data_IF_131244187221
#
_entry.id   IF_131244187221
#
_cell.length_a   1.000
_cell.length_b   1.000
_cell.length_c   1.000
_cell.angle_alpha   90.00
_cell.angle_beta   90.00
_cell.angle_gamma   90.00
#
_symmetry.space_group_name_H-M   'P 1'
#
loop_
_entity.id
_entity.type
_entity.pdbx_description
1 polymer ?
#
# COMPACT_ATOMS: atom_id res chain seq x y z
N UNK A 1 -6.43 23.94 -5.96
CA UNK A 1 -5.56 22.96 -5.30
C UNK A 1 -6.23 21.29 -5.08
N UNK A 2 -5.49 20.80 -5.48
CA UNK A 2 -5.22 19.31 -5.83
C UNK A 2 -4.82 18.44 -4.36
N UNK A 3 -6.14 17.67 -3.88
CA UNK A 3 -6.07 17.18 -2.66
C UNK A 3 -5.64 16.07 -3.34
N UNK A 4 -4.65 14.89 -2.63
CA UNK A 4 -4.38 13.56 -2.49
C UNK A 4 -4.67 13.20 -0.85
N UNK A 5 -5.18 11.62 -1.44
CA UNK A 5 -4.49 10.52 -0.40
C UNK A 5 -3.49 10.37 0.30
N UNK A 6 -3.17 10.47 1.27
CA UNK A 6 -2.23 10.01 1.73
C UNK A 6 -2.73 8.61 2.77
N UNK A 7 -1.18 7.57 2.70
CA UNK A 7 -1.66 6.36 3.86
C UNK A 7 -0.48 6.28 5.07
N UNK A 8 -0.92 5.99 5.94
CA UNK A 8 0.02 5.58 6.94
C UNK A 8 -0.01 4.13 7.77
N UNK A 9 0.79 3.59 8.16
CA UNK A 9 1.31 2.82 8.87
C UNK A 9 1.68 2.77 10.00
N UNK A 10 1.47 1.66 11.16
CA UNK A 10 1.44 1.80 12.87
C UNK A 10 1.91 -0.15 12.86
N UNK A 11 2.57 0.12 14.16
CA UNK A 11 2.79 -1.08 14.13
C UNK A 11 3.28 -1.18 15.71
N UNK A 12 2.53 -1.93 16.41
CA UNK A 12 1.95 -2.37 18.37
C UNK A 12 1.78 -1.04 18.61
N UNK A 13 1.11 0.04 18.19
CA UNK A 13 0.61 1.33 18.11
C UNK A 13 1.51 2.33 17.73
N UNK A 14 2.90 2.52 17.36
CA UNK A 14 3.89 3.59 17.34
C UNK A 14 3.15 4.30 15.66
N UNK A 15 2.83 4.72 15.09
CA UNK A 15 2.40 5.49 13.99
C UNK A 15 4.11 6.01 13.04
N UNK A 16 4.19 5.39 12.12
CA UNK A 16 5.04 6.01 11.31
C UNK A 16 4.96 7.07 10.58
N UNK A 17 5.68 7.78 9.47
CA UNK A 17 5.80 8.64 8.62
C UNK A 17 4.66 8.35 7.59
N UNK A 18 3.50 9.32 7.21
CA UNK A 18 2.69 8.78 6.23
C UNK A 18 3.47 9.41 4.86
N UNK A 19 3.18 8.21 3.90
CA UNK A 19 3.40 7.77 2.73
C UNK A 19 2.23 8.45 1.82
N UNK A 20 2.86 8.86 0.35
CA UNK A 20 1.90 9.72 -0.64
C UNK A 20 1.32 8.56 -1.65
N UNK A 21 2.08 7.57 -2.18
CA UNK A 21 2.18 7.01 -3.35
C UNK A 21 1.41 5.85 -2.54
N UNK A 22 2.79 4.97 -1.61
CA UNK A 22 2.86 3.39 -0.86
C UNK A 22 2.82 2.96 0.32
N UNK A 23 2.42 2.38 0.99
CA UNK A 23 3.43 1.21 1.49
C UNK A 23 3.33 -0.16 1.22
N UNK A 24 4.57 -0.67 1.38
CA UNK A 24 5.45 -2.07 0.83
C UNK A 24 5.75 -2.65 2.51
N UNK A 25 4.96 -3.91 2.70
CA UNK A 25 5.45 -5.02 3.63
C UNK A 25 5.98 -5.92 2.83
N UNK A 26 7.20 -6.30 3.36
CA UNK A 26 7.74 -7.34 2.60
C UNK A 26 8.54 -8.02 3.51
N UNK A 27 9.20 -9.57 3.32
CA UNK A 27 9.30 -10.54 4.13
C UNK A 27 11.21 -10.30 4.40
N UNK A 28 11.12 -9.94 5.41
CA UNK A 28 12.54 -9.79 5.71
C UNK A 28 13.96 -10.19 5.19
N UNK A 29 13.54 -11.85 5.26
CA UNK A 29 14.37 -13.05 5.02
C UNK A 29 13.88 -13.75 3.54
N UNK A 30 14.56 -13.58 2.40
CA UNK A 30 14.63 -13.59 1.19
C UNK A 30 14.67 -15.18 0.82
N UNK A 31 15.10 -16.04 1.78
CA UNK A 31 15.37 -17.65 1.32
C UNK A 31 14.29 -18.28 2.15
N UNK A 32 13.56 -17.33 3.66
CA UNK A 32 11.92 -18.23 4.02
C UNK A 32 10.89 -17.74 3.13
N UNK A 33 10.00 -18.68 3.17
CA UNK A 33 8.24 -18.26 2.53
C UNK A 33 7.63 -17.32 3.74
N UNK A 34 7.58 -16.80 3.14
CA UNK A 34 6.61 -15.75 4.33
C UNK A 34 5.34 -16.23 4.16
N UNK A 35 4.24 -16.36 5.12
CA UNK A 35 2.87 -16.09 5.29
C UNK A 35 2.01 -14.91 5.67
N UNK A 36 1.58 -14.20 4.79
CA UNK A 36 1.10 -12.65 5.20
C UNK A 36 -0.82 -13.01 5.10
N UNK A 37 -1.68 -12.74 6.50
CA UNK A 37 -2.80 -12.92 6.85
C UNK A 37 -3.33 -11.20 6.68
N UNK A 38 -4.10 -10.67 5.80
CA UNK A 38 -4.76 -9.47 5.49
C UNK A 38 -6.04 -9.70 5.78
N UNK A 39 -6.66 -8.50 6.69
CA UNK A 39 -7.67 -8.52 7.32
C UNK A 39 -8.39 -7.11 6.24
N UNK A 40 -9.51 -7.26 5.84
CA UNK A 40 -10.20 -5.76 5.32
C UNK A 40 -11.65 -5.66 5.49
N UNK A 41 -11.99 -4.96 6.37
CA UNK A 41 -13.60 -5.22 6.22
C UNK A 41 -14.01 -6.39 7.40
N UNK A 42 -14.74 -7.36 6.82
CA UNK A 42 -15.25 -8.54 7.27
C UNK A 42 -14.13 -9.66 6.71
N UNK A 43 -13.80 -9.20 5.60
CA UNK A 43 -13.02 -10.15 4.90
C UNK A 43 -11.48 -10.70 5.30
N UNK A 44 -10.70 -11.67 5.17
CA UNK A 44 -9.37 -12.22 5.49
C UNK A 44 -8.88 -13.00 4.42
N UNK A 45 -7.67 -12.51 4.04
CA UNK A 45 -6.59 -13.67 2.87
C UNK A 45 -5.64 -13.55 3.76
N UNK A 46 -5.36 -15.14 3.54
CA UNK A 46 -4.03 -15.77 4.26
C UNK A 46 -3.49 -16.58 2.87
N UNK A 47 -2.22 -16.19 2.91
CA UNK A 47 -1.59 -17.18 1.50
C UNK A 47 -0.31 -16.70 1.92
N UNK A 48 0.52 -17.25 1.52
CA UNK A 48 2.39 -17.07 1.22
C UNK A 48 2.64 -16.33 0.01
N UNK A 49 2.94 -14.97 0.34
CA UNK A 49 3.96 -14.15 -0.69
C UNK A 49 4.84 -13.42 -0.68
N UNK A 50 5.76 -13.08 -1.24
CA UNK A 50 6.74 -12.53 -0.89
C UNK A 50 6.24 -10.49 -0.13
N UNK A 51 5.35 -10.05 -0.25
CA UNK A 51 4.63 -9.04 0.51
C UNK A 51 3.51 -8.54 -0.18
N UNK A 52 2.93 -7.17 0.26
CA UNK A 52 1.63 -6.78 0.07
C UNK A 52 2.22 -5.06 -0.49
N UNK A 53 1.64 -4.90 -1.31
CA UNK A 53 1.93 -3.43 -1.48
C UNK A 53 0.63 -2.76 -0.91
N UNK A 54 -0.03 -1.67 -0.33
CA UNK A 54 -1.20 -0.78 0.21
C UNK A 54 -0.91 0.66 -0.50
N UNK A 55 -1.66 0.90 -1.85
CA UNK A 55 -1.27 1.91 -2.47
C UNK A 55 -2.42 2.97 -2.75
N UNK A 56 -2.10 4.16 -2.86
CA UNK A 56 -3.11 5.24 -2.59
C UNK A 56 -3.54 5.26 -4.00
N UNK A 57 -4.40 6.09 -4.34
CA UNK A 57 -5.20 6.46 -6.31
C UNK A 57 -3.55 7.13 -6.68
N UNK A 58 -2.74 8.10 -5.94
CA UNK A 58 -1.41 8.40 -6.18
C UNK A 58 -0.76 7.64 -6.90
N UNK A 59 -0.57 6.68 -5.75
CA UNK A 59 0.68 5.37 -5.71
C UNK A 59 0.17 3.96 -6.93
N UNK A 60 -1.34 4.78 -7.51
CA UNK A 60 -1.73 3.63 -8.19
C UNK A 60 -0.60 3.49 -9.73
N UNK A 61 0.01 4.66 -10.18
CA UNK A 61 1.00 4.54 -11.49
C UNK A 61 2.87 4.01 -11.27
N UNK A 62 2.79 3.76 -9.78
CA UNK A 62 3.98 2.84 -9.06
C UNK A 62 4.34 1.56 -9.03
N UNK A 63 4.77 1.33 -7.94
CA UNK A 63 5.15 -0.32 -7.59
C UNK A 63 3.95 -1.44 -7.88
N UNK A 64 2.89 -1.03 -7.15
CA UNK A 64 1.36 -1.11 -7.44
C UNK A 64 1.25 -1.31 -9.12
N UNK A 65 1.18 -0.88 -9.72
CA UNK A 65 1.08 -0.75 -11.06
C UNK A 65 2.20 -1.84 -12.10
N UNK A 66 3.21 -1.84 -11.67
CA UNK A 66 4.25 -3.14 -12.07
C UNK A 66 4.12 -3.93 -12.16
N UNK A 67 3.25 -4.55 -10.81
CA UNK A 67 3.18 -5.60 -10.67
C UNK A 67 1.30 -6.28 -10.62
N UNK A 68 0.79 -5.18 -11.66
CA UNK A 68 -0.53 -5.84 -11.90
C UNK A 68 -2.00 -4.76 -11.15
N UNK A 69 -1.16 -4.00 -10.51
CA UNK A 69 -2.36 -3.40 -9.67
C UNK A 69 -3.20 -2.44 -10.79
N UNK A 70 -4.37 -1.85 -10.84
CA UNK A 70 -4.99 -0.87 -11.23
C UNK A 70 -4.87 -0.16 -11.30
N UNK A 71 -4.75 1.05 -12.70
CA UNK A 71 -4.88 2.72 -12.67
C UNK A 71 -6.20 3.05 -12.22
N UNK A 72 -6.02 4.09 -11.34
CA UNK A 72 -6.75 4.82 -10.98
C UNK A 72 -7.00 6.55 -10.27
N UNK A 73 -7.93 6.78 -10.75
CA UNK A 73 -8.11 8.06 -11.22
C UNK A 73 -7.74 9.07 -9.33
N UNK A 74 -6.55 9.87 -9.58
CA UNK A 74 -5.71 10.45 -8.32
C UNK A 74 -7.42 11.43 -7.04
N UNK A 75 -8.43 11.52 -8.09
CA UNK A 75 -9.26 11.99 -7.01
C UNK A 75 -9.85 10.92 -6.19
N UNK A 76 -10.07 9.80 -6.49
CA UNK A 76 -10.44 8.50 -5.27
C UNK A 76 -9.86 8.55 -4.26
N UNK A 77 -11.02 8.29 -2.97
CA UNK A 77 -10.86 8.47 -1.96
C UNK A 77 -10.73 6.55 -1.75
N UNK A 78 -10.10 5.70 -2.17
CA UNK A 78 -9.33 4.47 -1.96
C UNK A 78 -8.12 4.22 -1.58
N UNK A 79 -8.06 2.85 -1.35
CA UNK A 79 -6.89 2.12 -1.25
C UNK A 79 -6.70 0.87 -2.30
N UNK A 80 -5.60 0.39 -2.45
CA UNK A 80 -5.43 -0.69 -3.70
C UNK A 80 -4.64 -1.93 -2.49
N UNK A 81 -4.79 -2.76 -2.63
CA UNK A 81 -4.18 -4.21 -1.71
C UNK A 81 -3.94 -5.04 -2.84
N UNK A 82 -2.33 -4.27 -3.11
CA UNK A 82 -1.60 -5.40 -4.13
C UNK A 82 -0.64 -6.44 -3.90
N UNK A 83 -0.72 -8.06 -3.83
CA UNK A 83 0.01 -8.71 -3.57
C UNK A 83 0.96 -9.20 -4.38
N UNK A 84 2.43 -9.25 -3.75
CA UNK A 84 3.41 -9.48 -4.41
C UNK A 84 4.08 -10.97 -4.91
N UNK A 85 3.96 -11.60 -5.20
CA UNK A 85 4.49 -12.89 -5.55
C UNK A 85 3.63 -13.60 -4.97
N UNK A 86 2.53 -13.67 -5.04
CA UNK A 86 1.62 -14.71 -4.35
C UNK A 86 1.92 -16.11 -4.90
N UNK A 87 1.82 -17.30 -3.89
CA UNK A 87 1.62 -18.59 -4.26
C UNK A 87 0.54 -19.14 -5.31
N UNK A 88 -0.32 -18.92 -5.00
CA UNK A 88 -1.65 -18.99 -5.69
C UNK A 88 -2.42 -17.47 -6.18
N UNK A 89 -2.86 -17.75 -7.11
CA UNK A 89 -3.23 -16.34 -7.74
C UNK A 89 -4.07 -15.75 -6.77
N UNK A 90 -3.95 -14.05 -6.57
CA UNK A 90 -4.45 -13.36 -5.65
C UNK A 90 -4.39 -12.09 -6.62
N UNK A 91 -5.68 -11.51 -6.67
CA UNK A 91 -5.43 -9.95 -7.89
C UNK A 91 -5.52 -9.18 -6.68
N UNK A 92 -5.20 -7.73 -7.13
CA UNK A 92 -5.28 -6.71 -6.07
C UNK A 92 -6.58 -6.38 -6.26
N UNK A 93 -6.98 -5.62 -4.98
CA UNK A 93 -8.32 -5.50 -4.32
C UNK A 93 -8.46 -4.11 -3.73
N UNK A 94 -9.06 -3.44 -4.61
CA UNK A 94 -9.80 -1.75 -4.69
C UNK A 94 -10.82 -2.04 -2.92
N UNK A 95 -10.44 -1.05 -2.11
CA UNK A 95 -11.14 -1.02 -1.24
C UNK A 95 -11.47 -0.06 -0.33
N UNK A 96 -12.95 0.70 0.15
CA UNK A 96 -13.09 1.97 0.64
C UNK A 96 -11.81 2.24 1.52
N UNK A 97 -11.56 3.95 1.82
CA UNK A 97 -11.19 4.36 3.06
C UNK A 97 -11.25 3.56 4.54
N UNK A 98 -10.69 2.11 4.46
CA UNK A 98 -10.33 1.15 5.51
C UNK A 98 -9.56 1.04 6.81
N UNK A 99 -9.68 0.80 8.14
CA UNK A 99 -8.42 0.32 8.06
C UNK A 99 -7.70 -1.49 8.05
N UNK A 100 -6.59 -1.49 7.26
CA UNK A 100 -5.55 -3.01 6.64
C UNK A 100 -5.06 -3.33 7.48
N UNK A 101 -5.47 -4.58 8.85
CA UNK A 101 -4.47 -5.32 8.96
C UNK A 101 -3.60 -6.33 8.55
N UNK A 102 -2.29 -6.69 8.44
CA UNK A 102 -1.28 -7.24 8.06
C UNK A 102 -0.63 -7.75 9.31
N UNK A 103 -0.65 -9.11 9.50
CA UNK A 103 0.53 -10.01 10.48
C UNK A 103 1.15 -10.94 9.24
N UNK A 104 2.13 -11.15 9.06
CA UNK A 104 3.62 -11.78 8.99
C UNK A 104 3.76 -12.87 9.42
N UNK A 105 4.06 -14.02 9.12
CA UNK A 105 4.78 -15.09 9.85
C UNK A 105 6.32 -15.47 10.28
N UNK A 106 6.76 -14.20 9.84
CA UNK A 106 8.27 -14.05 9.70
C UNK A 106 8.24 -12.40 10.14
N UNK A 107 9.78 -11.82 10.25
CA UNK A 107 10.17 -10.27 10.68
C UNK A 107 9.84 -9.77 8.97
N UNK A 108 9.52 -8.51 8.97
CA UNK A 108 9.09 -7.97 7.64
C UNK A 108 9.78 -6.47 7.36
N UNK A 109 9.86 -5.91 6.53
CA UNK A 109 10.28 -4.74 6.34
C UNK A 109 8.84 -4.04 5.73
N UNK A 110 8.28 -2.69 6.49
CA UNK A 110 7.60 -1.72 6.59
C UNK A 110 8.56 -0.96 5.62
N UNK A 111 8.00 -0.18 4.49
CA UNK A 111 8.43 0.41 3.19
C UNK A 111 7.49 1.85 2.88
N UNK A 112 8.18 3.04 3.19
CA UNK A 112 7.10 4.21 3.23
C UNK A 112 7.72 4.79 1.94
N UNK A 113 6.76 5.12 0.40
CA UNK A 113 7.01 5.69 -0.51
C UNK A 113 8.64 5.04 -0.78
N UNK A 114 8.88 4.21 -0.64
CA UNK A 114 10.54 3.34 -1.31
C UNK A 114 11.67 4.09 -0.58
N UNK A 115 11.34 5.09 0.47
CA UNK A 115 12.41 5.70 0.63
C UNK A 115 12.87 5.67 2.62
N UNK A 116 11.16 5.34 3.48
CA UNK A 116 11.87 5.20 4.87
C UNK A 116 11.04 3.96 4.90
N UNK A 117 12.42 2.67 5.69
CA UNK A 117 12.14 1.32 6.21
C UNK A 117 11.90 1.28 7.76
N UNK A 118 10.97 0.77 8.33
CA UNK A 118 10.65 0.14 9.62
C UNK A 118 10.68 -1.17 9.69
N UNK A 119 10.98 -2.30 10.32
CA UNK A 119 10.83 -3.28 10.85
C UNK A 119 9.69 -3.74 11.49
N UNK A 120 8.94 -4.88 11.49
CA UNK A 120 8.21 -5.63 12.26
C UNK A 120 8.88 -6.97 12.65
N UNK A 121 8.96 -7.51 13.69
CA UNK A 121 8.84 -8.65 14.38
C UNK A 121 7.82 -9.26 14.13
N UNK A 122 8.08 -10.70 14.05
CA UNK A 122 6.85 -11.97 13.92
C UNK A 122 6.04 -11.61 15.09
N UNK A 123 4.99 -11.75 14.73
CA UNK A 123 3.55 -11.38 15.83
C UNK A 123 2.92 -10.43 16.25
N UNK A 124 3.93 -9.34 15.30
CA UNK A 124 3.51 -7.74 15.48
C UNK A 124 2.42 -7.07 14.53
N UNK A 125 1.17 -7.04 14.97
CA UNK A 125 0.36 -6.22 14.05
C UNK A 125 0.65 -4.92 13.25
N UNK A 126 0.80 -4.96 11.76
CA UNK A 126 0.71 -3.85 11.01
C UNK A 126 -0.66 -3.61 10.76
N UNK A 127 -1.02 -2.73 11.12
CA UNK A 127 -2.07 -1.56 10.62
C UNK A 127 -1.54 -0.40 9.66
N UNK A 128 -2.43 -0.76 8.25
CA UNK A 128 -2.18 0.70 7.76
C UNK A 128 -3.37 1.28 7.08
N UNK A 129 -3.81 2.54 7.09
CA UNK A 129 -5.46 3.45 7.20
C UNK A 129 -4.76 4.57 6.14
N UNK A 130 -6.13 5.59 6.08
CA UNK A 130 -5.60 6.52 5.09
C UNK A 130 -4.84 7.61 6.03
N UNK A 131 -4.18 8.83 6.17
CA UNK A 131 -3.44 9.67 7.18
C UNK A 131 -4.62 10.58 6.69
N UNK A 132 -5.10 11.49 8.06
CA UNK A 132 -6.09 12.40 8.10
C UNK A 132 -5.96 13.35 7.36
N UNK A 133 -4.37 13.95 7.10
CA UNK A 133 -4.35 14.79 6.73
C UNK A 133 -3.74 14.60 4.96
N UNK A 134 -4.49 14.98 4.14
CA UNK A 134 -4.43 14.91 2.46
C UNK A 134 -3.53 15.65 2.64
N UNK A 135 -2.39 15.66 1.17
CA UNK A 135 -1.44 16.45 0.66
C UNK A 135 -2.16 17.49 -0.66
N UNK A 136 -1.56 18.07 -0.32
CA UNK A 136 -2.25 19.30 -1.04
C UNK A 136 -1.00 20.15 -2.41
N UNK A 137 -1.06 20.41 -3.36
CA UNK A 137 -0.32 20.62 -4.41
C UNK A 137 -1.11 21.46 -5.54
N UNK A 138 -0.47 22.57 -5.44
CA UNK A 138 -1.02 23.56 -6.18
C UNK A 138 -0.86 23.73 -7.50
N UNK A 139 -1.25 23.42 -8.43
CA UNK A 139 -1.06 23.46 -9.76
C UNK A 139 -1.06 24.45 -10.50
N UNK A 140 -0.33 24.89 -11.42
CA UNK A 140 -0.53 26.27 -12.22
C UNK A 140 -1.07 25.94 -13.61
N UNK A 141 -1.43 24.80 -14.32
CA UNK A 141 -2.01 24.04 -15.61
C UNK A 141 -2.73 22.93 -15.09
N UNK A 142 -3.93 23.49 -15.51
CA UNK A 142 -4.95 21.68 -15.21
C UNK A 142 -4.76 21.29 -16.97
N UNK A 143 -3.83 19.98 -16.88
CA UNK A 143 -3.70 19.41 -17.65
C UNK A 143 -4.47 17.82 -17.36
N UNK A 144 -5.32 17.12 -18.19
CA UNK A 144 -5.62 15.77 -18.06
C UNK A 144 -5.86 14.77 -17.31
N UNK A 145 -5.85 13.83 -17.54
CA UNK A 145 -5.65 12.64 -16.25
C UNK A 145 -4.19 12.29 -16.20
N UNK A 146 -3.44 12.94 -14.92
CA UNK A 146 -1.68 12.87 -15.32
C UNK A 146 -1.30 11.15 -14.83
N UNK A 147 -1.81 10.59 -14.30
CA UNK A 147 -1.47 9.33 -13.85
C UNK A 147 -1.32 8.25 -15.55
N UNK A 148 -2.02 8.80 -16.41
CA UNK A 148 -1.65 8.54 -17.62
C UNK A 148 -0.33 9.10 -18.14
N UNK A 149 -0.29 10.79 -18.07
CA UNK A 149 0.92 11.33 -18.46
C UNK A 149 2.03 10.56 -17.63
N UNK A 150 1.99 10.22 -16.17
CA UNK A 150 3.25 9.25 -15.76
C UNK A 150 3.46 7.85 -16.39
N UNK A 151 2.61 7.49 -16.89
CA UNK A 151 2.72 6.11 -17.82
C UNK A 151 2.99 6.11 -19.22
N UNK A 152 3.47 7.92 -19.60
CA UNK A 152 3.77 7.59 -21.02
C UNK A 152 2.64 7.85 -22.17
N UNK A 153 1.61 8.06 -21.48
CA UNK A 153 0.41 7.85 -22.31
C UNK A 153 0.22 9.69 -22.75
#
# INVERSE_FOLDING_TARGET
>A
MDKRTRVVASCDGEEFAPALNEIYVNRKNLTKTAEFEIKFQSDTVKQKMDGVIISTPSGSTGHSFSIGGPLLHESLDVLIITPVAPVHRLPSIVVPDEKIEINCSHDCNIVMDAQMIKSAEVGEKITIKKFKKQAVFVRLKKKGLRQMNKLGF
#
